data_IF_093379707263
#
_entry.id   IF_093379707263
#
_cell.length_a   1.000
_cell.length_b   1.000
_cell.length_c   1.000
_cell.angle_alpha   90.00
_cell.angle_beta   90.00
_cell.angle_gamma   90.00
#
_symmetry.space_group_name_H-M   'P 1'
#
loop_
_entity.id
_entity.type
_entity.pdbx_description
1 polymer ?
#
# COMPACT_ATOMS: atom_id res chain seq x y z
N UNK A 1 12.65 31.79 22.51
CA UNK A 1 12.15 31.41 21.37
C UNK A 1 10.85 31.01 21.43
N UNK A 2 9.61 31.41 20.77
CA UNK A 2 8.14 31.57 20.85
C UNK A 2 7.38 29.83 20.83
N UNK A 3 6.99 29.78 21.72
CA UNK A 3 6.16 27.99 21.65
C UNK A 3 5.73 27.58 20.48
N UNK A 4 5.99 28.85 19.10
CA UNK A 4 5.14 27.72 18.22
C UNK A 4 6.15 28.03 17.48
N UNK A 5 7.65 28.11 17.15
CA UNK A 5 8.46 27.17 16.96
C UNK A 5 9.08 26.33 17.68
N UNK A 6 8.80 26.08 18.82
CA UNK A 6 9.12 25.04 19.33
C UNK A 6 8.48 23.57 19.15
N UNK A 7 7.28 23.69 18.80
CA UNK A 7 6.08 22.74 18.56
C UNK A 7 6.79 22.61 17.13
N UNK A 8 6.70 23.81 16.08
CA UNK A 8 7.05 23.30 14.40
C UNK A 8 8.38 22.53 14.13
N UNK A 9 9.47 22.74 15.77
CA UNK A 9 10.56 21.80 15.76
C UNK A 9 10.51 20.30 16.14
N UNK A 10 9.35 20.08 16.87
CA UNK A 10 9.21 19.12 17.52
C UNK A 10 8.20 18.09 16.61
N UNK A 11 7.18 19.09 15.95
CA UNK A 11 6.89 18.00 14.72
C UNK A 11 7.66 17.60 13.42
N UNK A 12 8.72 18.37 13.08
CA UNK A 12 9.80 17.98 12.37
C UNK A 12 10.52 16.84 12.45
N UNK A 13 10.98 17.12 13.68
CA UNK A 13 11.69 15.67 14.35
C UNK A 13 11.11 15.10 14.04
N UNK A 14 10.00 14.89 14.93
CA UNK A 14 9.28 13.23 14.58
C UNK A 14 8.81 12.93 13.27
N UNK A 15 9.01 14.15 12.53
CA UNK A 15 8.83 13.72 10.66
C UNK A 15 9.71 13.08 10.25
N UNK A 16 10.80 13.37 10.60
CA UNK A 16 12.31 12.77 10.09
C UNK A 16 12.77 11.48 10.94
N UNK A 17 12.31 11.73 12.27
CA UNK A 17 12.66 10.29 12.95
C UNK A 17 11.34 8.82 12.09
N UNK A 18 10.05 9.46 11.80
CA UNK A 18 9.42 8.10 11.64
C UNK A 18 9.60 7.71 10.05
N UNK A 19 10.34 8.69 9.04
CA UNK A 19 10.80 8.57 7.43
C UNK A 19 12.25 7.54 7.61
N UNK A 20 13.20 8.15 8.82
CA UNK A 20 14.20 7.33 8.90
C UNK A 20 13.87 5.70 9.80
N UNK A 21 13.37 5.82 10.24
CA UNK A 21 12.79 3.89 10.62
C UNK A 21 11.99 3.94 10.17
N UNK A 22 10.98 4.15 8.92
CA UNK A 22 10.59 3.31 7.92
C UNK A 22 11.63 2.87 6.66
N UNK A 23 12.69 4.24 6.48
CA UNK A 23 13.73 3.38 5.84
C UNK A 23 14.60 2.58 6.45
N UNK A 24 14.46 2.47 7.65
CA UNK A 24 15.22 1.20 8.40
C UNK A 24 14.73 0.09 7.90
N UNK A 25 13.24 0.02 8.61
CA UNK A 25 12.30 -0.87 8.55
C UNK A 25 11.92 -1.55 6.77
N UNK A 26 12.33 -0.91 5.81
CA UNK A 26 12.14 -1.32 4.48
C UNK A 26 13.23 -2.31 4.40
N UNK A 27 14.68 -1.42 4.41
CA UNK A 27 15.91 -2.40 4.50
C UNK A 27 16.09 -3.29 5.35
N UNK A 28 15.71 -3.51 6.41
CA UNK A 28 15.24 -4.55 7.77
C UNK A 28 14.87 -5.60 6.50
N UNK A 29 13.58 -5.42 6.26
CA UNK A 29 12.87 -6.55 5.38
C UNK A 29 13.19 -6.86 4.02
N UNK A 30 14.12 -5.63 3.29
CA UNK A 30 14.49 -5.94 1.99
C UNK A 30 15.94 -7.03 2.27
N UNK A 31 16.90 -6.92 3.25
CA UNK A 31 17.80 -8.03 3.80
C UNK A 31 17.28 -9.10 4.27
N UNK A 32 16.46 -8.85 4.94
CA UNK A 32 15.62 -10.29 5.66
C UNK A 32 13.72 -10.42 5.65
N UNK A 33 13.79 -10.68 4.41
CA UNK A 33 12.15 -10.64 4.26
C UNK A 33 11.29 -11.46 4.71
N UNK A 34 12.05 -12.87 5.75
CA UNK A 34 11.58 -13.79 6.75
C UNK A 34 12.31 -14.29 7.67
N UNK A 35 13.26 -14.49 7.61
CA UNK A 35 14.55 -14.94 8.83
C UNK A 35 13.63 -14.17 10.37
N UNK A 36 14.13 -13.25 10.60
CA UNK A 36 13.43 -12.37 12.03
C UNK A 36 12.05 -12.31 12.22
N UNK A 37 11.63 -12.45 11.66
CA UNK A 37 10.16 -12.35 11.91
C UNK A 37 9.57 -13.86 11.98
N UNK A 38 10.08 -14.82 11.23
CA UNK A 38 9.60 -15.99 10.87
C UNK A 38 10.52 -17.22 12.53
N UNK A 39 11.67 -16.18 12.84
CA UNK A 39 11.89 -16.96 14.25
C UNK A 39 11.16 -16.48 15.27
N UNK A 40 10.48 -15.43 15.42
CA UNK A 40 9.75 -15.14 16.25
C UNK A 40 8.62 -15.74 16.17
N UNK A 41 8.14 -16.20 15.12
CA UNK A 41 6.49 -16.62 15.23
C UNK A 41 7.20 -17.93 15.29
N UNK A 42 8.27 -18.83 14.91
CA UNK A 42 8.47 -20.10 15.84
C UNK A 42 8.85 -20.64 16.58
N UNK A 43 9.22 -19.36 17.47
CA UNK A 43 9.77 -19.37 18.61
C UNK A 43 8.68 -19.43 19.73
N UNK A 44 7.70 -18.75 19.15
CA UNK A 44 6.19 -18.90 20.11
C UNK A 44 5.46 -19.96 19.69
N UNK A 45 5.85 -20.47 18.35
CA UNK A 45 5.02 -22.10 18.38
C UNK A 45 6.03 -23.33 18.33
N UNK A 46 7.10 -23.24 19.04
CA UNK A 46 7.82 -24.46 19.66
C UNK A 46 7.72 -24.54 20.93
N UNK A 47 7.70 -23.58 22.15
CA UNK A 47 7.05 -23.86 22.90
C UNK A 47 6.35 -24.68 23.29
N UNK A 48 5.46 -24.75 23.07
CA UNK A 48 4.07 -25.73 23.20
C UNK A 48 4.17 -26.66 22.54
N UNK A 49 4.68 -27.30 20.77
CA UNK A 49 5.05 -28.05 20.31
C UNK A 49 6.10 -28.96 20.50
N UNK A 50 6.98 -30.10 20.84
CA UNK A 50 7.86 -30.49 20.62
C UNK A 50 7.41 -31.11 18.96
N UNK A 51 8.58 -30.99 18.39
CA UNK A 51 8.21 -31.11 16.39
C UNK A 51 7.85 -32.51 16.36
N UNK A 52 6.68 -33.04 16.09
CA UNK A 52 6.27 -34.04 15.58
C UNK A 52 6.75 -34.85 14.21
N UNK A 53 7.99 -35.80 14.35
CA UNK A 53 8.89 -36.21 13.58
C UNK A 53 7.81 -36.92 12.55
N UNK A 54 7.33 -37.04 11.28
CA UNK A 54 5.96 -37.84 10.99
C UNK A 54 7.38 -38.18 9.94
N UNK A 55 7.04 -39.54 9.98
CA UNK A 55 7.85 -40.50 8.75
C UNK A 55 7.69 -39.85 7.35
N UNK A 56 8.32 -40.39 6.45
CA UNK A 56 8.75 -39.99 4.66
C UNK A 56 7.27 -40.03 4.57
N UNK A 57 6.82 -40.83 4.34
CA UNK A 57 4.98 -41.39 3.75
C UNK A 57 4.24 -40.17 3.87
N UNK A 58 4.03 -39.71 5.55
CA UNK A 58 3.52 -38.80 5.77
C UNK A 58 3.45 -37.40 5.40
N UNK A 59 5.03 -37.64 5.67
CA UNK A 59 4.95 -35.51 4.83
C UNK A 59 5.20 -35.77 3.48
N UNK A 60 5.36 -36.42 2.64
CA UNK A 60 4.94 -36.98 1.44
C UNK A 60 3.40 -36.80 1.11
N UNK A 61 2.54 -37.55 1.93
CA UNK A 61 0.90 -36.79 1.76
C UNK A 61 0.26 -35.89 2.07
N UNK A 62 1.16 -35.03 3.24
CA UNK A 62 1.43 -33.79 3.85
C UNK A 62 1.40 -32.75 2.78
N UNK A 63 2.40 -33.02 1.93
CA UNK A 63 3.06 -32.13 1.01
C UNK A 63 2.11 -32.20 0.01
N UNK A 64 1.75 -33.18 -0.67
CA UNK A 64 0.40 -33.54 -1.88
C UNK A 64 -0.88 -32.81 -1.68
N UNK A 65 -1.11 -32.89 -0.65
CA UNK A 65 -2.41 -32.49 0.06
C UNK A 65 -2.58 -30.63 0.04
N UNK A 66 -0.89 -30.05 1.00
CA UNK A 66 -0.86 -28.70 1.17
C UNK A 66 -0.92 -28.04 -0.07
N UNK A 67 0.55 -29.02 -1.09
CA UNK A 67 0.83 -28.16 -2.42
C UNK A 67 0.55 -29.30 -3.54
N UNK A 68 -0.62 -29.18 -3.76
CA UNK A 68 -0.89 -29.87 -5.12
C UNK A 68 -0.56 -29.81 -5.73
N UNK A 69 -0.09 -30.57 -7.42
CA UNK A 69 0.43 -30.09 -8.61
C UNK A 69 -0.16 -29.75 -9.49
N UNK A 70 -0.38 -27.86 -9.15
CA UNK A 70 -0.61 -26.75 -10.40
C UNK A 70 0.06 -27.36 -11.41
N UNK A 71 -0.45 -27.12 -12.77
CA UNK A 71 -0.03 -27.16 -14.26
C UNK A 71 0.94 -25.92 -14.39
N UNK A 72 1.95 -26.15 -14.36
CA UNK A 72 3.26 -25.38 -14.77
C UNK A 72 2.52 -23.79 -15.34
N UNK A 73 2.05 -22.39 -14.78
CA UNK A 73 1.53 -21.56 -15.40
C UNK A 73 2.74 -20.72 -16.47
N UNK A 74 2.20 -20.18 -17.74
CA UNK A 74 2.83 -19.86 -18.31
C UNK A 74 2.86 -17.93 -17.94
N UNK A 75 3.81 -17.72 -17.18
CA UNK A 75 4.50 -16.31 -16.89
C UNK A 75 4.11 -15.43 -17.88
N UNK A 76 4.48 -16.09 -19.03
CA UNK A 76 4.97 -15.24 -20.43
C UNK A 76 2.72 -14.51 -20.86
N UNK A 77 2.48 -15.42 -20.98
CA UNK A 77 0.76 -15.22 -21.28
C UNK A 77 -0.20 -14.62 -20.23
N UNK A 78 0.45 -14.70 -19.07
CA UNK A 78 -0.42 -13.84 -17.82
C UNK A 78 0.14 -12.41 -17.99
N UNK A 79 1.50 -12.49 -17.87
CA UNK A 79 2.01 -10.47 -18.04
C UNK A 79 1.44 -10.13 -19.41
N UNK A 80 0.94 -10.46 -20.82
CA UNK A 80 0.84 -10.47 -21.66
C UNK A 80 -0.69 -9.98 -21.36
N UNK A 81 -1.65 -10.78 -20.70
CA UNK A 81 -2.66 -10.64 -20.55
C UNK A 81 -2.90 -8.91 -19.53
N UNK A 82 -2.36 -9.13 -18.47
CA UNK A 82 -2.36 -7.90 -17.40
C UNK A 82 -1.80 -6.56 -18.13
N UNK A 83 -0.90 -6.99 -19.22
CA UNK A 83 -0.51 -5.18 -19.62
C UNK A 83 -1.53 -5.43 -20.88
N UNK A 84 -1.73 -6.20 -22.14
CA UNK A 84 -3.46 -6.09 -22.98
C UNK A 84 -4.72 -5.33 -22.11
N UNK A 85 -4.70 -5.92 -20.51
CA UNK A 85 -5.62 -5.25 -19.85
C UNK A 85 -5.25 -3.75 -19.65
N UNK A 86 -4.16 -3.40 -19.02
CA UNK A 86 -3.81 -2.08 -18.71
C UNK A 86 -3.79 -1.48 -19.64
N UNK A 87 -3.31 -1.50 -21.21
CA UNK A 87 -3.03 -0.54 -21.78
C UNK A 87 -4.74 -0.65 -22.50
N UNK A 88 -5.78 -1.37 -22.37
CA UNK A 88 -7.10 -1.01 -22.78
C UNK A 88 -7.67 -0.37 -21.70
N UNK A 89 -7.50 -0.62 -20.07
CA UNK A 89 -8.68 0.82 -19.39
C UNK A 89 -7.31 1.96 -19.90
N UNK A 90 -6.25 2.18 -19.88
CA UNK A 90 -5.91 3.28 -20.17
C UNK A 90 -6.49 4.01 -21.79
N UNK A 91 -6.77 2.94 -22.55
CA UNK A 91 -7.45 3.44 -23.70
C UNK A 91 -8.74 4.12 -23.29
N UNK A 92 -9.77 3.64 -22.95
CA UNK A 92 -10.70 3.47 -22.68
C UNK A 92 -11.16 5.02 -21.56
N UNK A 93 -10.13 5.07 -20.88
CA UNK A 93 -9.76 6.64 -20.47
C UNK A 93 -9.71 7.75 -21.02
N UNK A 94 -8.71 7.68 -22.08
CA UNK A 94 -8.66 8.85 -22.97
C UNK A 94 -9.80 8.69 -23.74
N UNK A 95 -10.62 7.75 -24.48
CA UNK A 95 -11.88 8.13 -25.60
C UNK A 95 -12.81 8.41 -24.43
N UNK A 96 -12.88 8.21 -23.53
CA UNK A 96 -13.99 8.83 -22.46
C UNK A 96 -13.42 10.55 -22.23
N UNK A 97 -12.25 10.80 -22.44
CA UNK A 97 -11.87 12.17 -22.10
C UNK A 97 -11.87 12.60 -23.57
N UNK A 98 -11.90 12.42 -24.76
CA UNK A 98 -11.87 12.91 -26.45
C UNK A 98 -13.91 12.91 -26.21
N UNK A 99 -14.18 12.26 -26.17
CA UNK A 99 -15.79 12.46 -26.35
C UNK A 99 -16.44 13.39 -24.78
N UNK A 100 -15.60 13.82 -24.35
CA UNK A 100 -15.93 14.71 -23.34
C UNK A 100 -16.16 16.28 -23.80
N UNK A 101 -17.15 16.31 -24.60
CA UNK A 101 -18.07 17.64 -25.23
C UNK A 101 -19.50 17.29 -25.05
N UNK A 102 -20.14 18.45 -24.86
CA UNK A 102 -21.67 18.64 -24.01
C UNK A 102 -21.55 18.15 -22.88
N UNK A 103 -21.89 18.94 -21.86
CA UNK A 103 -22.58 20.31 -22.04
C UNK A 103 -22.58 21.38 -20.62
N UNK A 104 -21.24 22.40 -20.88
CA UNK A 104 -21.37 23.90 -20.08
C UNK A 104 -22.17 24.46 -20.61
N UNK A 105 -23.65 24.73 -19.52
CA UNK A 105 -24.42 25.80 -19.23
C UNK A 105 -23.85 26.35 -18.07
N UNK A 106 -22.93 27.64 -18.25
CA UNK A 106 -23.63 29.17 -18.27
C UNK A 106 -23.96 29.48 -16.89
N UNK A 107 -23.26 30.27 -15.77
CA UNK A 107 -21.93 31.16 -16.36
C UNK A 107 -23.64 32.47 -15.83
N UNK A 108 -23.85 32.53 -14.77
CA UNK A 108 -24.78 33.93 -14.36
C UNK A 108 -23.58 34.82 -13.67
N UNK A 109 -22.84 35.81 -13.69
CA UNK A 109 -22.90 36.63 -12.42
C UNK A 109 -23.89 37.44 -11.93
N UNK A 110 -24.12 37.72 -10.78
CA UNK A 110 -24.45 38.86 -10.27
C UNK A 110 -24.06 38.81 -8.98
N UNK A 111 -24.18 40.12 -8.85
CA UNK A 111 -23.77 41.09 -7.36
C UNK A 111 -23.88 40.76 -5.84
N UNK A 112 -22.46 40.94 -5.86
CA UNK A 112 -21.92 41.50 -4.20
C UNK A 112 -22.74 42.86 -3.83
N UNK A 113 -23.33 42.64 -2.11
CA UNK A 113 -23.46 43.59 -1.54
C UNK A 113 -22.78 43.61 -0.30
N UNK A 114 -21.40 44.09 -0.13
CA UNK A 114 -20.78 45.10 1.22
C UNK A 114 -21.83 45.98 1.73
N UNK A 115 -21.99 46.15 2.78
CA UNK A 115 -21.32 46.74 3.92
C UNK A 115 -21.73 46.30 5.21
N UNK A 116 -20.80 46.38 6.60
CA UNK A 116 -20.37 47.55 7.19
C UNK A 116 -19.29 47.17 7.86
N UNK A 117 -18.89 48.13 8.53
CA UNK A 117 -17.24 48.19 9.99
C UNK A 117 -18.44 48.78 11.10
N UNK A 118 -18.09 48.04 11.85
CA UNK A 118 -18.97 48.10 13.47
C UNK A 118 -17.38 48.83 14.24
N UNK A 119 -17.72 50.05 14.88
CA UNK A 119 -17.03 50.65 16.15
C UNK A 119 -17.39 50.76 17.25
N UNK A 120 -16.98 49.78 18.06
CA UNK A 120 -17.38 49.57 19.55
C UNK A 120 -15.90 49.06 20.13
N UNK A 121 -16.04 49.52 21.36
CA UNK A 121 -15.65 50.94 22.18
C UNK A 121 -14.21 51.14 22.40
#
# INVERSE_FOLDING_TARGET
MSIGMQKKALTREIQTSKKRQWESLCRDVDTDVWEEGYKIALRRIKDDAKPVLLCRDKTEAVLEELFPQHKALDWNSCLSQIEKSSQQRRNTARNNQASGKIRTKGSARSDEPTPKQGRVP
#
